data_IF_980893930151
#
_entry.id   IF_980893930151
#
_cell.length_a   1.000
_cell.length_b   1.000
_cell.length_c   1.000
_cell.angle_alpha   90.00
_cell.angle_beta   90.00
_cell.angle_gamma   90.00
#
_symmetry.space_group_name_H-M   'P 1'
#
loop_
_entity.id
_entity.type
_entity.pdbx_description
1 polymer ?
#
# COMPACT_ATOMS: atom_id res chain seq x y z
N UNK A 1 -10.43 12.31 -25.60
CA UNK A 1 -9.92 13.45 -26.36
C UNK A 1 -8.96 13.57 -27.44
N UNK A 2 -9.81 14.12 -28.43
CA UNK A 2 -9.19 14.16 -30.03
C UNK A 2 -8.02 14.29 -29.76
N UNK A 3 -7.29 15.88 -29.57
CA UNK A 3 -5.92 16.64 -29.28
C UNK A 3 -4.90 16.27 -28.63
N UNK A 4 -4.94 14.77 -27.70
CA UNK A 4 -4.53 14.18 -27.21
C UNK A 4 -3.25 13.95 -28.61
N UNK A 5 -3.80 13.47 -29.69
CA UNK A 5 -3.09 12.80 -30.65
C UNK A 5 -1.97 13.51 -31.13
N UNK A 6 -2.09 14.71 -31.21
CA UNK A 6 -0.49 16.24 -31.14
C UNK A 6 0.64 16.15 -30.57
N UNK A 7 -0.05 15.47 -29.87
CA UNK A 7 1.12 15.88 -28.24
C UNK A 7 2.14 14.44 -28.32
N UNK A 8 3.67 15.43 -28.14
CA UNK A 8 4.73 13.79 -28.04
C UNK A 8 4.47 13.37 -26.81
N UNK A 9 5.11 12.45 -27.03
CA UNK A 9 4.48 11.20 -25.82
C UNK A 9 6.19 11.40 -25.08
N UNK A 10 5.74 11.71 -24.14
CA UNK A 10 7.00 12.20 -23.09
C UNK A 10 7.52 11.06 -22.08
N UNK A 11 6.83 9.99 -21.93
CA UNK A 11 7.37 8.83 -21.39
C UNK A 11 5.43 7.73 -21.43
N UNK A 12 6.53 6.35 -21.56
CA UNK A 12 5.40 5.56 -20.92
C UNK A 12 6.22 4.67 -19.38
N UNK A 13 5.56 4.14 -18.66
CA UNK A 13 5.51 3.11 -17.47
C UNK A 13 4.61 2.20 -17.39
N UNK A 14 4.67 0.76 -17.22
CA UNK A 14 3.95 0.03 -16.92
C UNK A 14 4.58 -0.34 -15.20
N UNK A 15 3.56 -0.58 -13.92
CA UNK A 15 3.82 -0.54 -12.41
C UNK A 15 2.77 -2.05 -12.46
N UNK A 16 3.61 -2.55 -11.35
CA UNK A 16 3.19 -3.76 -10.72
C UNK A 16 2.33 -3.75 -9.50
N UNK A 17 1.06 -3.88 -9.29
CA UNK A 17 0.16 -3.42 -8.60
C UNK A 17 -0.08 -4.75 -7.75
N UNK A 18 0.61 -5.38 -6.98
CA UNK A 18 0.24 -6.72 -6.22
C UNK A 18 -0.39 -6.22 -5.50
N UNK A 19 -1.54 -7.32 -4.90
CA UNK A 19 -3.09 -7.46 -4.13
C UNK A 19 -2.93 -8.76 -3.46
N UNK A 20 -3.85 -8.99 -2.51
CA UNK A 20 -4.03 -10.39 -1.84
C UNK A 20 -5.30 -10.79 -2.76
N UNK A 21 -5.32 -11.85 -2.32
CA UNK A 21 -6.60 -12.67 -3.44
C UNK A 21 -7.95 -12.45 -2.76
N UNK A 22 -8.40 -11.72 -1.84
CA UNK A 22 -9.50 -11.40 -1.19
C UNK A 22 -9.55 -9.72 -1.62
N UNK A 23 -8.41 -9.46 -1.84
CA UNK A 23 -8.77 -7.94 -2.91
C UNK A 23 -8.24 -6.63 -1.64
N UNK A 24 -7.93 -7.11 0.10
CA UNK A 24 -8.00 -6.10 1.03
C UNK A 24 -6.88 -6.61 1.49
N UNK A 25 -5.69 -5.31 1.58
CA UNK A 25 -4.45 -4.60 1.93
C UNK A 25 -4.52 -6.07 3.38
N UNK A 26 -2.93 -6.45 3.47
CA UNK A 26 -2.85 -7.00 4.99
C UNK A 26 -1.55 -5.80 5.34
N UNK A 27 -2.51 -5.14 6.89
CA UNK A 27 -1.51 -4.35 7.66
C UNK A 27 -1.33 -4.50 9.10
N UNK A 28 -0.81 -5.39 9.70
CA UNK A 28 -0.47 -6.26 10.72
C UNK A 28 0.81 -7.49 10.82
N UNK A 29 0.85 -7.56 12.34
CA UNK A 29 2.44 -8.66 12.42
C UNK A 29 1.83 -9.56 12.31
N UNK A 30 3.23 -10.23 11.63
CA UNK A 30 3.04 -11.71 11.65
C UNK A 30 3.65 -12.86 12.08
N UNK A 31 4.64 -11.85 12.92
CA UNK A 31 5.49 -12.95 14.05
C UNK A 31 5.79 -11.76 14.96
N UNK A 32 6.53 -12.08 15.99
CA UNK A 32 7.29 -11.32 17.40
C UNK A 32 7.77 -9.72 16.44
N UNK A 33 8.32 -10.23 15.44
CA UNK A 33 9.18 -8.85 15.08
C UNK A 33 8.87 -8.24 13.57
N UNK A 34 8.19 -8.92 12.50
CA UNK A 34 7.54 -8.67 11.37
C UNK A 34 6.30 -8.18 11.67
N UNK A 35 6.65 -6.88 10.53
CA UNK A 35 5.31 -5.90 10.15
C UNK A 35 4.73 -6.43 9.11
N UNK A 36 3.91 -6.74 8.47
CA UNK A 36 3.37 -6.13 7.00
C UNK A 36 2.57 -5.15 6.61
N UNK A 37 3.01 -4.82 5.53
CA UNK A 37 1.89 -3.47 4.69
C UNK A 37 1.92 -3.88 3.29
N UNK A 38 0.76 -5.19 3.13
CA UNK A 38 1.01 -5.43 1.16
C UNK A 38 0.06 -6.09 1.17
N UNK A 39 -0.40 -5.81 -0.14
CA UNK A 39 -1.72 -6.16 -1.29
C UNK A 39 -2.32 -4.87 -1.46
N UNK A 40 -2.33 -3.81 -1.38
CA UNK A 40 -2.92 -2.56 -1.71
C UNK A 40 -3.17 -2.69 -2.73
N UNK A 41 -2.72 -3.26 -4.23
CA UNK A 41 -3.48 -3.54 -5.12
C UNK A 41 -3.43 -1.99 -6.22
N UNK A 42 -4.19 -1.54 -6.66
CA UNK A 42 -4.55 -0.21 -7.01
C UNK A 42 -4.94 0.86 -6.17
N UNK A 43 -4.99 0.07 -4.73
CA UNK A 43 -5.60 1.45 -3.52
C UNK A 43 -4.59 2.19 -2.85
N UNK A 44 -3.00 1.50 -2.88
CA UNK A 44 -1.99 1.64 -2.33
C UNK A 44 -1.67 3.36 -1.79
N UNK A 45 -1.88 4.52 -2.69
CA UNK A 45 -1.98 5.75 -2.56
C UNK A 45 -3.16 6.45 -1.64
N UNK A 46 -4.57 5.59 -2.00
CA UNK A 46 -5.68 6.19 -0.87
C UNK A 46 -5.43 5.65 0.06
N UNK A 47 -4.87 4.43 0.58
CA UNK A 47 -4.89 3.74 2.05
C UNK A 47 -3.51 4.42 2.64
N UNK A 48 -2.74 5.06 2.04
CA UNK A 48 -1.54 4.99 2.61
C UNK A 48 -1.31 5.65 4.43
N UNK A 49 -2.42 6.75 4.12
CA UNK A 49 -2.47 7.43 5.51
C UNK A 49 -3.07 6.01 6.87
N UNK A 50 -4.03 5.74 6.42
CA UNK A 50 -4.74 4.53 6.96
C UNK A 50 -3.66 3.06 7.31
N UNK A 51 -3.01 2.97 6.25
CA UNK A 51 -1.78 1.94 6.57
C UNK A 51 -0.67 2.61 7.67
N UNK A 52 -0.28 3.82 7.67
CA UNK A 52 0.74 4.27 8.56
C UNK A 52 0.19 4.47 9.75
N UNK A 53 -1.13 4.66 9.83
CA UNK A 53 -1.73 4.63 11.64
C UNK A 53 -2.07 3.14 11.94
N UNK A 54 -2.56 2.26 11.21
CA UNK A 54 -2.33 1.12 11.77
C UNK A 54 -1.45 0.33 11.86
N UNK A 55 0.35 0.72 11.67
CA UNK A 55 1.18 0.41 11.61
C UNK A 55 1.83 0.85 12.98
N UNK A 56 1.49 2.28 13.27
CA UNK A 56 2.08 2.78 14.25
C UNK A 56 1.67 1.95 15.51
N UNK A 57 -0.40 1.73 15.53
CA UNK A 57 -0.54 1.28 16.60
C UNK A 57 -0.12 -0.35 16.98
N UNK A 58 -0.17 -0.83 15.71
CA UNK A 58 0.67 -2.19 16.11
C UNK A 58 2.62 -2.19 16.69
N UNK A 59 2.88 -0.88 16.41
CA UNK A 59 4.29 -0.85 17.16
C UNK A 59 3.85 -0.50 18.62
N UNK A 60 3.17 0.63 18.75
CA UNK A 60 2.64 0.99 20.46
C UNK A 60 2.37 -0.11 21.32
N UNK A 61 1.64 -0.90 20.87
CA UNK A 61 1.15 -2.15 21.64
C UNK A 61 2.33 -3.47 21.84
N UNK A 62 3.52 -3.40 21.32
CA UNK A 62 4.60 -4.19 21.28
C UNK A 62 5.46 -3.26 23.04
N UNK A 63 5.82 -2.30 22.97
CA UNK A 63 5.83 -0.89 23.65
C UNK A 63 4.96 -0.88 25.12
N UNK A 64 4.21 -1.34 25.05
CA UNK A 64 3.39 -1.18 26.43
C UNK A 64 3.26 -2.65 26.95
N UNK A 65 3.64 -3.58 26.80
CA UNK A 65 3.42 -4.87 26.92
C UNK A 65 4.90 -5.77 28.03
N UNK A 66 5.17 -4.64 28.64
CA UNK A 66 6.28 -4.75 29.40
C UNK A 66 5.58 -4.76 30.87
#
# INVERSE_FOLDING_TARGET
>A
MPALGEYELAETAAGLRPMTPDGLPRVERVDERTLVAVGHGRNGFLLAPWTAERIAAELEMSVGAK
#
